data_IF_972270337195
#
_entry.id   IF_972270337195
#
_cell.length_a   1.000
_cell.length_b   1.000
_cell.length_c   1.000
_cell.angle_alpha   90.00
_cell.angle_beta   90.00
_cell.angle_gamma   90.00
#
_symmetry.space_group_name_H-M   'P 1'
#
loop_
_entity.id
_entity.type
_entity.pdbx_description
1 polymer ?
#
# COMPACT_ATOMS: atom_id res chain seq x y z
N UNK A 1 8.12 -40.85 31.84
CA UNK A 1 10.10 -40.63 31.45
C UNK A 1 10.47 -40.31 30.11
N UNK A 2 9.58 -39.62 29.47
CA UNK A 2 10.58 -39.50 27.59
C UNK A 2 10.26 -37.61 27.70
N UNK A 3 10.57 -36.96 28.73
CA UNK A 3 10.95 -35.03 28.79
C UNK A 3 12.36 -35.02 28.58
N UNK A 4 13.56 -35.62 28.31
CA UNK A 4 14.56 -34.68 27.77
C UNK A 4 15.06 -34.30 26.87
N UNK A 5 14.78 -35.81 26.22
CA UNK A 5 14.30 -35.52 24.43
C UNK A 5 13.69 -34.16 23.74
N UNK A 6 12.61 -34.00 24.91
CA UNK A 6 11.85 -33.01 23.76
C UNK A 6 12.06 -31.66 24.63
N UNK A 7 13.01 -31.75 25.60
CA UNK A 7 13.80 -30.28 25.62
C UNK A 7 15.11 -29.87 24.81
N UNK A 8 15.76 -31.12 24.70
CA UNK A 8 16.78 -31.04 23.97
C UNK A 8 16.68 -30.65 22.49
N UNK A 9 15.63 -31.10 21.84
CA UNK A 9 14.90 -31.03 20.68
C UNK A 9 14.62 -29.19 20.04
N UNK A 10 13.61 -29.22 21.45
CA UNK A 10 12.97 -26.99 21.38
C UNK A 10 14.38 -26.57 21.67
N UNK A 11 15.27 -26.87 22.04
CA UNK A 11 15.86 -25.88 22.22
C UNK A 11 16.79 -26.00 21.43
N UNK A 12 17.15 -27.05 20.48
CA UNK A 12 18.42 -27.05 19.58
C UNK A 12 17.37 -26.47 18.42
N UNK A 13 16.14 -26.19 18.00
CA UNK A 13 15.20 -25.36 17.23
C UNK A 13 15.26 -24.07 17.59
N UNK A 14 14.95 -23.78 18.63
CA UNK A 14 15.24 -22.17 19.16
C UNK A 14 16.56 -21.76 18.49
N UNK A 15 17.55 -22.51 18.27
CA UNK A 15 19.00 -21.67 18.53
C UNK A 15 19.36 -21.56 17.28
N UNK A 16 18.99 -22.86 16.31
CA UNK A 16 18.76 -22.58 14.85
C UNK A 16 17.91 -21.48 14.69
N UNK A 17 16.72 -21.15 15.16
CA UNK A 17 15.31 -20.47 14.51
C UNK A 17 16.50 -18.90 14.54
N UNK A 18 17.08 -18.87 16.21
CA UNK A 18 17.95 -17.42 16.68
C UNK A 18 19.11 -17.38 15.37
N UNK A 19 19.56 -17.94 15.27
CA UNK A 19 21.09 -17.96 14.23
C UNK A 19 20.29 -17.75 12.87
N UNK A 20 19.24 -17.94 12.12
CA UNK A 20 18.96 -17.59 11.07
C UNK A 20 18.19 -16.38 10.81
N UNK A 21 17.26 -15.96 12.23
CA UNK A 21 17.27 -14.44 12.24
C UNK A 21 17.89 -13.48 12.22
N UNK A 22 19.36 -14.08 13.21
CA UNK A 22 20.35 -12.89 13.08
C UNK A 22 20.79 -12.48 11.70
N UNK A 23 21.29 -14.02 10.94
CA UNK A 23 21.26 -14.18 9.57
C UNK A 23 21.26 -13.12 8.59
N UNK A 24 19.58 -13.37 8.76
CA UNK A 24 18.67 -12.65 7.84
C UNK A 24 18.82 -11.06 8.17
N UNK A 25 19.04 -10.66 9.26
CA UNK A 25 18.48 -9.18 10.02
C UNK A 25 20.38 -8.53 9.07
N UNK A 26 21.18 -9.31 9.14
CA UNK A 26 22.58 -8.99 8.71
C UNK A 26 22.80 -8.51 7.57
N UNK A 27 22.26 -9.71 7.01
CA UNK A 27 21.91 -9.75 5.47
C UNK A 27 21.40 -8.88 4.67
N UNK A 28 20.35 -8.61 4.90
CA UNK A 28 19.11 -7.29 4.65
C UNK A 28 19.74 -6.25 5.16
N UNK A 29 20.29 -6.03 6.14
CA UNK A 29 20.64 -4.87 6.63
C UNK A 29 22.30 -4.20 5.78
N UNK A 30 22.84 -5.03 5.44
CA UNK A 30 24.01 -5.46 4.44
C UNK A 30 23.60 -5.06 3.05
N UNK A 31 22.38 -5.37 2.65
CA UNK A 31 22.33 -5.23 1.26
C UNK A 31 21.61 -4.30 1.09
N UNK A 32 20.78 -3.07 2.03
CA UNK A 32 19.86 -2.15 2.45
C UNK A 32 20.97 -1.15 2.17
N UNK A 33 21.72 -1.12 3.05
CA UNK A 33 23.26 -0.23 3.19
C UNK A 33 24.02 -0.08 1.91
N UNK A 34 24.67 -0.83 1.28
CA UNK A 34 24.92 -1.26 -0.15
C UNK A 34 24.00 -0.57 -1.13
N UNK A 35 22.64 -0.87 -1.39
CA UNK A 35 21.77 -0.08 -2.08
C UNK A 35 21.17 1.31 -2.05
N UNK A 36 21.45 1.39 -0.70
CA UNK A 36 21.71 3.19 -0.36
C UNK A 36 22.72 3.72 -0.91
N UNK A 37 23.79 3.59 -0.53
CA UNK A 37 25.12 4.22 -0.57
C UNK A 37 25.04 4.31 -2.56
N UNK A 38 24.77 3.18 -3.00
CA UNK A 38 24.66 3.31 -4.49
C UNK A 38 23.85 4.04 -4.81
N UNK A 39 22.61 4.41 -4.40
CA UNK A 39 21.72 5.62 -4.83
C UNK A 39 21.90 6.40 -4.54
N UNK A 40 23.15 7.11 -3.38
CA UNK A 40 23.15 8.36 -3.03
C UNK A 40 23.97 8.65 -4.16
N UNK A 41 25.17 7.94 -4.85
CA UNK A 41 26.26 8.09 -5.57
C UNK A 41 25.54 8.13 -7.00
N UNK A 42 24.75 7.87 -6.85
CA UNK A 42 24.26 7.77 -8.23
C UNK A 42 23.49 9.29 -8.59
N UNK A 43 22.66 9.53 -7.66
CA UNK A 43 21.73 10.64 -7.43
C UNK A 43 22.32 12.32 -7.06
N UNK A 44 24.01 11.84 -6.51
CA UNK A 44 24.55 12.94 -6.43
C UNK A 44 24.99 13.44 -8.04
N UNK A 45 25.55 12.17 -9.12
CA UNK A 45 26.34 12.38 -9.62
C UNK A 45 25.12 12.79 -10.63
N UNK A 46 23.70 12.73 -11.25
CA UNK A 46 23.01 13.05 -11.58
C UNK A 46 22.29 14.45 -11.55
N UNK A 47 22.86 15.15 -10.50
CA UNK A 47 22.95 16.28 -10.05
C UNK A 47 23.81 16.98 -11.04
N UNK A 48 25.21 16.37 -10.37
CA UNK A 48 26.27 17.28 -10.72
C UNK A 48 26.47 17.64 -12.71
N UNK A 49 25.78 16.49 -13.29
CA UNK A 49 25.47 16.61 -15.04
C UNK A 49 24.42 17.23 -15.64
N UNK A 50 23.46 17.30 -14.55
CA UNK A 50 22.02 17.80 -14.92
C UNK A 50 21.28 16.65 -15.81
N UNK A 51 21.67 15.67 -15.73
CA UNK A 51 20.84 14.88 -16.03
C UNK A 51 19.37 13.90 -15.54
N UNK A 52 19.31 14.78 -14.95
CA UNK A 52 18.03 13.99 -13.80
C UNK A 52 16.66 13.40 -14.67
N UNK A 53 16.31 14.24 -15.43
CA UNK A 53 15.23 13.77 -16.29
C UNK A 53 15.08 12.64 -17.01
N UNK A 54 16.57 12.17 -17.33
CA UNK A 54 17.01 10.68 -17.73
C UNK A 54 17.44 8.99 -16.98
N UNK A 55 17.61 10.09 -15.57
CA UNK A 55 18.16 8.84 -14.62
C UNK A 55 16.92 8.31 -13.63
N UNK A 56 15.73 9.86 -13.64
CA UNK A 56 14.65 9.49 -12.27
C UNK A 56 13.76 8.48 -12.78
N UNK A 57 13.77 7.52 -13.55
CA UNK A 57 12.96 5.87 -13.56
C UNK A 57 14.18 5.24 -12.82
N UNK A 58 15.47 5.38 -13.34
CA UNK A 58 16.64 3.97 -12.83
C UNK A 58 16.38 4.24 -11.18
N UNK A 59 17.02 5.72 -11.20
CA UNK A 59 16.90 6.18 -9.25
C UNK A 59 15.39 5.41 -8.45
N UNK A 60 13.98 5.81 -9.59
CA UNK A 60 12.76 5.61 -8.75
C UNK A 60 13.01 3.92 -8.51
N UNK A 61 13.42 2.71 -9.56
CA UNK A 61 13.29 1.94 -9.26
C UNK A 61 14.43 0.95 -8.14
N UNK A 62 15.38 1.93 -8.05
CA UNK A 62 16.83 1.72 -6.66
C UNK A 62 16.00 1.83 -5.41
N UNK A 63 14.89 2.84 -5.55
CA UNK A 63 14.43 3.25 -4.04
C UNK A 63 13.59 2.58 -3.64
N UNK A 64 12.81 1.89 -5.23
CA UNK A 64 11.90 0.88 -4.80
C UNK A 64 12.07 -0.67 -3.97
N UNK A 65 13.46 -0.97 -4.92
CA UNK A 65 14.32 -1.87 -4.07
C UNK A 65 14.65 -1.82 -2.77
N UNK A 66 15.42 -0.33 -2.34
CA UNK A 66 15.88 -0.21 -0.98
C UNK A 66 14.63 -0.20 -0.19
N UNK A 67 13.76 0.20 -0.47
CA UNK A 67 12.18 -0.16 0.45
C UNK A 67 11.93 -0.73 0.67
N UNK A 68 11.94 -2.04 -0.45
CA UNK A 68 11.85 -3.27 -0.71
C UNK A 68 12.65 -4.00 1.09
N UNK A 69 14.01 -4.07 0.92
CA UNK A 69 14.72 -4.39 1.56
C UNK A 69 14.64 -3.78 3.28
N UNK A 70 14.55 -2.39 2.97
CA UNK A 70 14.01 -1.99 4.64
C UNK A 70 12.70 -2.53 4.94
N UNK A 71 11.80 -2.92 4.48
CA UNK A 71 10.40 -3.16 4.56
C UNK A 71 10.26 -4.85 5.16
N UNK A 72 11.26 -5.41 4.13
CA UNK A 72 11.56 -6.90 4.79
C UNK A 72 12.04 -7.27 5.72
N UNK A 73 13.30 -6.36 6.08
CA UNK A 73 13.77 -6.54 7.21
C UNK A 73 12.63 -6.00 8.44
N UNK A 74 11.84 -5.08 8.17
CA UNK A 74 10.62 -4.92 9.04
C UNK A 74 9.94 -6.11 9.88
N UNK A 75 9.46 -6.56 8.62
CA UNK A 75 8.54 -8.14 8.13
C UNK A 75 8.93 -9.13 9.18
N UNK A 76 10.67 -9.11 9.10
CA UNK A 76 11.05 -10.30 10.04
C UNK A 76 11.13 -9.87 11.22
N UNK A 77 11.07 -9.11 11.63
CA UNK A 77 11.59 -8.53 13.19
C UNK A 77 10.11 -8.19 13.27
N UNK A 78 8.70 -8.46 13.21
CA UNK A 78 7.61 -8.25 13.46
C UNK A 78 6.83 -9.57 13.32
N UNK A 79 7.70 -10.47 12.35
CA UNK A 79 7.41 -12.25 12.87
C UNK A 79 8.04 -12.56 14.10
N UNK A 80 8.98 -12.27 14.50
CA UNK A 80 9.25 -12.80 15.86
C UNK A 80 8.63 -11.94 17.16
N UNK A 81 8.18 -10.69 16.70
CA UNK A 81 7.65 -10.20 17.79
C UNK A 81 5.89 -11.07 18.63
N UNK A 82 5.68 -11.60 17.49
CA UNK A 82 5.02 -12.43 17.54
C UNK A 82 4.65 -13.79 17.59
N UNK A 83 5.44 -14.76 18.63
CA UNK A 83 5.88 -16.05 18.64
C UNK A 83 4.75 -16.65 18.78
N UNK A 84 3.68 -16.60 18.69
CA UNK A 84 2.49 -17.40 18.05
C UNK A 84 2.10 -17.06 17.15
N UNK A 85 1.05 -17.77 15.95
CA UNK A 85 0.87 -17.80 15.14
C UNK A 85 -0.69 -17.03 14.59
N UNK A 86 -0.90 -15.86 15.35
CA UNK A 86 -2.55 -15.22 15.48
C UNK A 86 -2.32 -15.26 13.95
N UNK A 87 -3.50 -15.57 13.33
CA UNK A 87 -4.27 -15.65 12.13
C UNK A 87 -4.22 -14.30 11.53
N UNK A 88 -4.23 -13.32 12.59
CA UNK A 88 -4.23 -11.78 11.83
C UNK A 88 -3.00 -11.20 11.32
N UNK A 89 -2.18 -11.34 12.10
CA UNK A 89 -0.88 -10.49 11.71
C UNK A 89 -0.46 -11.59 10.59
N UNK A 90 -0.53 -12.70 10.78
CA UNK A 90 0.61 -13.29 9.58
C UNK A 90 -0.34 -13.01 8.31
N UNK A 91 -1.75 -12.64 7.84
CA UNK A 91 -2.29 -12.28 7.07
C UNK A 91 -2.02 -11.00 6.05
N UNK A 92 -1.48 -9.89 7.11
CA UNK A 92 -1.40 -8.70 6.75
C UNK A 92 0.50 -9.05 6.28
N UNK A 93 1.15 -9.58 7.22
CA UNK A 93 2.29 -9.73 6.59
C UNK A 93 2.55 -10.29 4.96
N UNK A 94 1.76 -12.05 5.03
CA UNK A 94 1.36 -12.19 3.93
C UNK A 94 0.94 -11.08 2.61
N UNK A 95 0.11 -10.36 2.74
CA UNK A 95 -0.76 -9.49 1.96
C UNK A 95 0.49 -8.25 1.48
N UNK A 96 0.97 -7.97 2.22
CA UNK A 96 2.25 -6.85 2.07
C UNK A 96 3.53 -7.54 1.61
N UNK A 97 3.56 -8.78 1.54
CA UNK A 97 5.10 -9.63 1.39
C UNK A 97 4.33 -9.65 -0.70
N UNK A 98 3.19 -10.22 -0.99
CA UNK A 98 2.42 -10.14 -1.84
C UNK A 98 2.37 -8.52 -2.77
N UNK A 99 1.84 -7.97 -1.84
CA UNK A 99 2.15 -6.16 -2.53
C UNK A 99 3.27 -5.99 -3.16
N UNK A 100 4.64 -5.82 -2.42
CA UNK A 100 5.94 -5.76 -2.49
C UNK A 100 5.77 -6.51 -3.86
N UNK A 101 6.12 -7.09 -4.06
CA UNK A 101 6.05 -8.60 -5.42
C UNK A 101 5.36 -7.67 -6.61
N UNK A 102 4.30 -7.46 -6.07
CA UNK A 102 3.58 -6.89 -7.73
C UNK A 102 3.91 -5.47 -7.52
N UNK A 103 4.72 -4.74 -6.96
CA UNK A 103 5.20 -3.28 -7.41
C UNK A 103 6.48 -3.86 -7.77
N UNK A 104 7.38 -4.62 -7.28
CA UNK A 104 8.67 -5.02 -7.81
C UNK A 104 8.78 -5.14 -9.70
N UNK A 105 7.91 -6.45 -9.77
CA UNK A 105 7.23 -6.79 -10.77
C UNK A 105 7.28 -5.72 -11.78
N UNK A 106 5.84 -4.87 -11.68
CA UNK A 106 6.12 -3.78 -12.26
C UNK A 106 6.65 -2.82 -12.39
N UNK A 107 7.95 -2.54 -11.96
CA UNK A 107 8.60 -1.52 -12.07
C UNK A 107 10.24 -2.39 -12.67
N UNK A 108 10.25 -3.79 -13.19
CA UNK A 108 11.14 -4.49 -13.98
C UNK A 108 10.27 -4.45 -15.46
N UNK A 109 9.29 -4.82 -15.89
CA UNK A 109 8.49 -4.61 -17.21
C UNK A 109 9.04 -3.50 -18.12
N UNK A 110 9.38 -2.45 -17.50
CA UNK A 110 9.48 -1.30 -18.62
C UNK A 110 10.82 -1.68 -18.92
N UNK A 111 11.87 -2.44 -18.52
CA UNK A 111 13.43 -2.59 -18.38
C UNK A 111 13.65 -4.02 -19.22
N UNK A 112 12.34 -4.24 -19.85
CA UNK A 112 12.63 -5.33 -21.30
C UNK A 112 12.27 -5.14 -22.45
N UNK A 113 13.36 -3.88 -23.30
CA UNK A 113 12.92 -3.36 -24.42
C UNK A 113 13.46 -4.60 -25.60
N UNK A 114 13.88 -5.64 -24.81
CA UNK A 114 14.70 -6.81 -25.83
C UNK A 114 14.35 -8.30 -25.40
N UNK A 115 13.18 -8.60 -24.40
CA UNK A 115 13.06 -9.72 -24.41
C UNK A 115 12.15 -10.87 -24.97
N UNK A 116 12.92 -12.14 -25.40
CA UNK A 116 11.76 -12.59 -26.02
C UNK A 116 10.53 -13.12 -25.69
N UNK A 117 9.49 -12.75 -26.54
CA UNK A 117 8.10 -12.84 -26.03
C UNK A 117 7.70 -14.07 -25.14
N UNK A 118 8.40 -14.69 -24.99
CA UNK A 118 8.35 -15.75 -23.89
C UNK A 118 8.82 -15.08 -22.24
N UNK A 119 9.37 -14.43 -22.35
CA UNK A 119 9.75 -14.58 -21.02
C UNK A 119 8.91 -12.92 -20.40
N UNK A 120 8.69 -11.80 -21.28
CA UNK A 120 7.57 -11.16 -21.38
C UNK A 120 6.31 -11.79 -20.84
N UNK A 121 5.78 -12.80 -21.17
CA UNK A 121 4.31 -13.92 -21.05
C UNK A 121 4.67 -14.62 -19.84
N UNK A 122 5.86 -14.40 -19.33
CA UNK A 122 5.95 -15.33 -17.83
C UNK A 122 5.89 -14.18 -16.90
N UNK A 123 6.60 -13.17 -16.99
CA UNK A 123 5.93 -12.21 -16.04
C UNK A 123 4.56 -11.67 -16.00
N UNK A 124 3.50 -11.93 -17.12
CA UNK A 124 2.39 -11.16 -17.25
C UNK A 124 1.54 -12.76 -16.71
N UNK A 125 2.03 -13.78 -16.49
CA UNK A 125 1.79 -15.12 -15.67
C UNK A 125 2.02 -14.72 -14.50
N UNK A 126 3.01 -14.11 -14.04
CA UNK A 126 3.10 -14.60 -12.55
C UNK A 126 2.74 -13.48 -11.90
N UNK A 127 2.67 -11.88 -12.58
CA UNK A 127 1.48 -10.94 -12.05
C UNK A 127 -0.12 -11.14 -12.06
N UNK A 128 -0.45 -12.61 -13.07
CA UNK A 128 -1.84 -13.08 -12.98
C UNK A 128 -2.01 -13.62 -11.61
N UNK A 129 -1.17 -14.48 -11.31
CA UNK A 129 -1.62 -15.37 -10.62
C UNK A 129 -1.09 -14.91 -9.23
N UNK A 130 -0.10 -13.83 -8.94
CA UNK A 130 0.05 -12.51 -7.87
C UNK A 130 -1.12 -12.07 -7.21
N UNK A 131 -2.02 -11.51 -8.66
CA UNK A 131 -3.29 -10.86 -8.37
C UNK A 131 -4.13 -12.03 -7.90
N UNK A 132 -4.00 -12.88 -8.10
CA UNK A 132 -5.62 -14.34 -8.37
C UNK A 132 -5.19 -14.73 -6.79
N UNK A 133 -4.23 -15.06 -6.08
CA UNK A 133 -3.80 -14.86 -4.88
C UNK A 133 -3.90 -13.82 -3.91
N UNK A 134 -3.57 -12.69 -4.02
CA UNK A 134 -4.73 -12.17 -3.39
C UNK A 134 -5.92 -11.77 -3.40
N UNK A 135 -6.64 -11.40 -4.53
CA UNK A 135 -8.20 -11.91 -4.43
C UNK A 135 -8.51 -13.10 -3.96
N UNK A 136 -8.00 -14.30 -4.04
CA UNK A 136 -8.14 -15.34 -2.90
C UNK A 136 -7.95 -15.09 -1.37
N UNK A 137 -7.05 -14.65 -1.12
CA UNK A 137 -6.40 -14.28 -0.11
C UNK A 137 -7.80 -13.09 0.90
N UNK A 138 -7.56 -12.39 0.14
CA UNK A 138 -8.87 -11.47 0.93
C UNK A 138 -10.70 -11.30 0.57
N UNK A 139 -10.87 -12.61 -0.26
CA UNK A 139 -12.31 -12.90 -0.96
C UNK A 139 -12.43 -14.42 0.06
N UNK A 140 -11.68 -14.83 0.57
CA UNK A 140 -11.98 -15.93 1.69
C UNK A 140 -11.93 -15.42 3.12
N UNK A 141 -12.01 -14.67 3.45
CA UNK A 141 -12.76 -13.84 4.60
C UNK A 141 -13.97 -13.56 4.39
N UNK A 142 -14.84 -14.41 4.80
CA UNK A 142 -16.38 -14.31 4.73
C UNK A 142 -17.00 -12.91 5.10
N UNK A 143 -16.29 -11.98 6.00
CA UNK A 143 -16.72 -11.04 5.72
C UNK A 143 -16.56 -9.71 5.21
N UNK A 144 -16.25 -9.68 4.44
CA UNK A 144 -16.00 -8.54 3.50
C UNK A 144 -16.77 -7.74 2.74
N UNK A 145 -18.45 -8.49 2.91
CA UNK A 145 -19.70 -8.67 1.95
C UNK A 145 -20.87 -8.47 2.94
N UNK A 146 -20.82 -8.32 4.52
CA UNK A 146 -21.96 -8.71 4.82
C UNK A 146 -22.29 -7.40 5.47
N UNK A 147 -21.84 -6.08 5.26
CA UNK A 147 -21.97 -5.12 6.07
C UNK A 147 -22.24 -3.69 5.16
N UNK A 148 -23.04 -3.78 4.13
CA UNK A 148 -23.65 -2.73 3.54
C UNK A 148 -24.68 -2.48 3.28
N UNK A 149 -25.73 -2.86 4.84
CA UNK A 149 -27.03 -2.43 4.93
C UNK A 149 -26.37 -0.64 5.19
N UNK A 150 -27.06 0.21 4.27
CA UNK A 150 -26.66 1.28 3.86
C UNK A 150 -27.73 1.40 5.09
N UNK A 151 -27.67 2.03 6.58
CA UNK A 151 -28.07 2.53 7.26
C UNK A 151 -28.64 4.13 7.31
N UNK A 152 -30.25 4.18 6.72
CA UNK A 152 -30.46 5.75 6.18
C UNK A 152 -30.88 6.75 7.28
N UNK A 153 -30.28 6.47 8.44
CA UNK A 153 -30.18 7.21 9.43
C UNK A 153 -28.92 8.49 9.18
N UNK A 154 -28.21 8.05 8.73
CA UNK A 154 -26.89 9.39 8.33
C UNK A 154 -27.85 9.94 7.17
N UNK A 155 -28.82 9.45 6.15
CA UNK A 155 -29.59 10.46 5.31
C UNK A 155 -30.28 11.26 5.86
N UNK A 156 -31.03 10.60 6.97
CA UNK A 156 -32.04 11.77 7.70
C UNK A 156 -31.04 12.95 8.64
N UNK A 157 -30.27 12.46 8.99
CA UNK A 157 -29.44 13.45 9.59
C UNK A 157 -28.42 14.99 8.58
N UNK A 158 -28.26 14.44 7.52
CA UNK A 158 -27.73 15.52 6.40
C UNK A 158 -28.89 16.39 6.01
N UNK A 159 -30.09 15.22 5.58
CA UNK A 159 -30.99 16.19 5.16
C UNK A 159 -31.73 17.14 5.62
N UNK A 160 -32.04 17.15 7.28
CA UNK A 160 -32.68 18.21 8.26
C UNK A 160 -31.28 19.01 8.52
N UNK A 161 -30.06 18.93 8.51
CA UNK A 161 -29.16 19.69 8.56
C UNK A 161 -29.23 20.99 6.79
N UNK A 162 -29.33 20.12 6.13
CA UNK A 162 -29.28 20.90 4.64
C UNK A 162 -30.68 21.98 4.71
N UNK A 163 -32.13 21.58 4.84
CA UNK A 163 -32.96 21.83 5.27
C UNK A 163 -32.97 23.21 5.80
N UNK A 164 -32.62 23.29 7.36
CA UNK A 164 -31.98 24.24 8.26
C UNK A 164 -31.49 25.07 7.73
N UNK A 165 -30.45 24.99 6.98
CA UNK A 165 -29.67 26.08 6.17
C UNK A 165 -30.18 26.48 5.19
N UNK A 166 -31.26 26.31 4.43
CA UNK A 166 -31.47 26.40 2.91
C UNK A 166 -32.99 27.74 3.80
N UNK A 167 -33.59 27.40 4.60
CA UNK A 167 -34.81 28.08 5.25
C UNK A 167 -34.20 29.22 5.65
N UNK A 168 -33.01 29.54 6.54
CA UNK A 168 -32.15 30.51 7.09
C UNK A 168 -31.85 31.43 6.31
N UNK A 169 -31.67 30.88 4.77
CA UNK A 169 -31.10 32.12 4.34
C UNK A 169 -31.67 32.62 2.79
N UNK A 170 -33.33 32.05 2.76
CA UNK A 170 -34.01 32.58 2.31
C UNK A 170 -34.33 34.03 2.57
N UNK A 171 -33.63 35.45 2.42
CA UNK A 171 -33.99 36.93 2.77
C UNK A 171 -35.45 36.81 1.82
N UNK A 172 -36.53 37.74 2.18
CA UNK A 172 -37.50 38.08 1.79
C UNK A 172 -36.87 38.80 0.48
N UNK A 173 -37.47 38.62 -1.21
CA UNK A 173 -36.88 39.75 -2.01
C UNK A 173 -37.43 41.12 -1.67
N UNK A 174 -37.52 42.52 -1.45
CA UNK A 174 -38.00 43.27 -1.18
C UNK A 174 -39.22 43.59 -2.53
N UNK A 175 -40.27 43.46 -2.11
CA UNK A 175 -41.03 44.14 -3.58
C UNK A 175 -40.61 45.69 -4.05
N UNK A 176 -39.89 45.82 -5.07
CA UNK A 176 -39.91 46.60 -6.02
C UNK A 176 -40.85 47.88 -6.49
N UNK A 177 -41.48 48.40 -5.70
CA UNK A 177 -41.93 49.34 -5.14
C UNK A 177 -41.96 50.70 -6.08
N UNK A 178 -40.56 50.50 -7.29
CA UNK A 178 -40.03 51.46 -8.25
C UNK A 178 -41.02 51.37 -9.90
N UNK A 179 -41.44 50.22 -9.98
CA UNK A 179 -41.42 49.33 -11.32
C UNK A 179 -42.55 49.97 -11.83
N UNK A 180 -43.97 49.91 -10.93
CA UNK A 180 -44.91 50.24 -11.48
C UNK A 180 -45.67 51.53 -11.37
N UNK A 181 -44.86 52.51 -11.01
CA UNK A 181 -45.17 53.98 -11.10
C UNK A 181 -44.79 54.69 -12.46
N UNK A 182 -44.16 53.53 -13.57
CA UNK A 182 -44.13 54.32 -14.72
C UNK A 182 -44.38 54.24 -15.85
N UNK A 183 -45.67 53.06 -15.83
CA UNK A 183 -46.59 52.68 -16.90
C UNK A 183 -47.84 53.87 -16.60
N UNK A 184 -48.42 54.63 -15.46
CA UNK A 184 -49.80 54.72 -15.21
C UNK A 184 -49.80 56.34 -15.25
N UNK A 185 -48.29 57.00 -15.72
CA UNK A 185 -48.35 58.64 -15.96
C UNK A 185 -48.21 58.84 -17.72
N UNK A 186 -48.83 58.20 -18.40
CA UNK A 186 -48.63 57.65 -19.90
C UNK A 186 -49.93 57.35 -20.31
N UNK A 187 -51.00 57.78 -19.38
CA UNK A 187 -52.48 57.74 -20.16
C UNK A 187 -53.17 59.28 -19.21
#
# INVERSE_FOLDING_TARGET
MFQPVRLLVVRGLAAVEDIVYIGLGILLTLAGFTLLYSALRAFITALTTGALTGQIVNLLDQLLLILLVIELLYTVQVSFREHGLMAEPFLVVALIAVIRRVLVLTAELPKLPQAEEVQFRHSIYELALLTLMVLVLVGTHPEYGRGTEIDPAWDCSFGAASLSHAATTAKPFPPDRGIIRTVENLR
#
